data_IF_635965718225
#
_entry.id   IF_635965718225
#
_cell.length_a   1.000
_cell.length_b   1.000
_cell.length_c   1.000
_cell.angle_alpha   90.00
_cell.angle_beta   90.00
_cell.angle_gamma   90.00
#
_symmetry.space_group_name_H-M   'P 1'
#
loop_
_entity.id
_entity.type
_entity.pdbx_description
1 polymer ?
#
# COMPACT_ATOMS: atom_id res chain seq x y z
N UNK A 1 -9.22 -9.31 19.73
CA UNK A 1 -9.93 -8.20 17.86
C UNK A 1 -10.51 -7.66 18.22
N UNK A 2 -10.53 -5.81 17.64
CA UNK A 2 -12.09 -5.68 18.02
C UNK A 2 -12.89 -5.09 16.50
N UNK A 3 -13.09 -6.08 16.23
CA UNK A 3 -13.24 -6.41 14.43
C UNK A 3 -14.52 -5.62 14.01
N UNK A 4 -15.41 -5.31 14.54
CA UNK A 4 -16.62 -3.71 14.56
C UNK A 4 -15.69 -2.71 14.36
N UNK A 5 -15.07 -2.00 15.02
CA UNK A 5 -13.79 -1.06 14.64
C UNK A 5 -13.13 -1.41 13.13
N UNK A 6 -12.82 -2.10 12.66
CA UNK A 6 -12.11 -2.25 11.89
C UNK A 6 -13.12 -2.50 10.34
N UNK A 7 -14.49 -3.30 10.96
CA UNK A 7 -15.63 -3.03 9.94
C UNK A 7 -16.10 -1.80 9.67
N UNK A 8 -16.35 -0.98 10.65
CA UNK A 8 -16.91 0.41 10.84
C UNK A 8 -16.15 1.51 9.86
N UNK A 9 -14.46 1.43 10.03
CA UNK A 9 -13.49 1.94 9.60
C UNK A 9 -13.40 1.49 7.96
N UNK A 10 -13.17 0.68 7.52
CA UNK A 10 -13.40 -0.16 6.15
C UNK A 10 -14.78 0.32 5.55
N UNK A 11 -15.85 0.02 6.37
CA UNK A 11 -17.26 0.58 5.70
C UNK A 11 -16.95 1.84 5.11
N UNK A 12 -16.70 2.86 6.46
CA UNK A 12 -16.61 4.17 6.07
C UNK A 12 -15.95 4.77 5.20
N UNK A 13 -14.30 4.10 4.87
CA UNK A 13 -13.47 4.08 4.02
C UNK A 13 -13.91 3.73 2.72
N UNK A 14 -14.69 3.09 2.62
CA UNK A 14 -15.18 2.33 1.15
C UNK A 14 -16.43 3.61 0.49
N UNK A 15 -17.32 3.82 1.98
CA UNK A 15 -18.16 4.94 1.71
C UNK A 15 -18.20 6.25 0.97
N UNK A 16 -16.76 6.76 1.76
CA UNK A 16 -16.18 7.82 0.89
C UNK A 16 -16.23 8.03 0.05
N UNK A 17 -14.91 6.67 -1.13
CA UNK A 17 -14.48 6.55 -2.15
C UNK A 17 -15.50 6.56 -2.61
N UNK A 18 -16.15 5.77 -2.67
CA UNK A 18 -17.72 5.47 -3.53
C UNK A 18 -18.38 7.06 -3.60
N UNK A 19 -18.09 8.00 -2.79
CA UNK A 19 -18.67 9.51 -2.65
C UNK A 19 -18.00 10.25 -3.16
N UNK A 20 -16.81 10.32 -3.32
CA UNK A 20 -15.90 11.43 -4.00
C UNK A 20 -15.99 10.86 -5.51
N UNK A 21 -15.58 9.23 -5.82
CA UNK A 21 -15.73 9.32 -7.29
C UNK A 21 -17.23 9.32 -7.92
N UNK A 22 -18.22 9.36 -7.09
CA UNK A 22 -19.38 9.57 -7.68
C UNK A 22 -19.20 11.28 -8.27
N UNK A 23 -18.81 12.24 -7.16
CA UNK A 23 -18.73 13.58 -7.29
C UNK A 23 -17.96 13.80 -8.27
N UNK A 24 -16.36 13.13 -8.54
CA UNK A 24 -15.47 13.64 -9.53
C UNK A 24 -15.98 13.43 -11.14
N UNK A 25 -16.47 12.39 -11.60
CA UNK A 25 -16.54 11.46 -12.74
C UNK A 25 -17.89 11.19 -13.47
N UNK A 26 -18.79 10.71 -12.29
CA UNK A 26 -19.64 10.04 -13.14
C UNK A 26 -19.23 8.86 -13.84
N UNK A 27 -20.15 8.56 -15.06
CA UNK A 27 -19.74 7.46 -15.72
C UNK A 27 -18.20 6.80 -16.52
N UNK A 28 -17.81 8.71 -17.20
CA UNK A 28 -16.31 8.63 -16.94
C UNK A 28 -15.25 8.49 -16.13
N UNK A 29 -15.72 8.88 -15.28
CA UNK A 29 -15.33 8.58 -13.93
C UNK A 29 -14.98 6.94 -13.38
N UNK A 30 -15.87 5.93 -13.71
CA UNK A 30 -15.48 4.82 -13.85
C UNK A 30 -14.53 4.45 -14.66
N UNK A 31 -14.39 5.05 -16.20
CA UNK A 31 -13.36 4.13 -16.89
C UNK A 31 -12.11 4.67 -16.75
N UNK A 32 -11.60 6.04 -16.00
CA UNK A 32 -10.35 6.76 -15.94
C UNK A 32 -10.40 5.81 -14.59
N UNK A 33 -11.37 5.34 -13.66
CA UNK A 33 -10.44 4.75 -12.13
C UNK A 33 -10.50 3.73 -12.48
N UNK A 34 -11.29 2.95 -13.34
CA UNK A 34 -10.48 1.33 -14.26
C UNK A 34 -9.00 2.00 -14.45
N UNK A 35 -8.60 2.58 -15.66
CA UNK A 35 -7.47 3.11 -16.18
C UNK A 35 -6.24 2.97 -14.85
N UNK A 36 -6.57 4.19 -14.59
CA UNK A 36 -5.52 4.47 -13.21
C UNK A 36 -5.68 3.09 -11.77
N UNK A 37 -7.03 2.56 -11.66
CA UNK A 37 -6.65 1.28 -11.04
C UNK A 37 -5.76 0.42 -11.44
N UNK A 38 -5.90 -0.35 -12.28
CA UNK A 38 -5.39 -1.20 -13.38
C UNK A 38 -3.56 -0.51 -13.35
N UNK A 39 -3.57 0.65 -13.67
CA UNK A 39 -1.80 1.20 -13.70
C UNK A 39 -1.45 1.03 -12.39
N UNK A 40 -2.32 1.53 -11.52
CA UNK A 40 -1.53 1.67 -10.21
C UNK A 40 -1.54 -0.32 -9.88
N UNK A 41 -2.61 -1.03 -9.83
CA UNK A 41 -2.42 -1.95 -9.59
C UNK A 41 -1.35 -3.07 -9.98
N UNK A 42 -1.02 -2.67 -11.43
CA UNK A 42 0.31 -3.29 -12.15
C UNK A 42 1.69 -2.35 -11.46
N UNK A 43 1.72 -1.42 -11.57
CA UNK A 43 2.69 -0.47 -10.55
C UNK A 43 3.53 -0.83 -9.34
N UNK A 44 2.31 -1.22 -8.19
CA UNK A 44 2.33 -1.85 -6.94
C UNK A 44 2.43 -3.62 -6.71
N UNK A 45 2.12 -3.83 -8.31
CA UNK A 45 2.96 -5.31 -8.25
C UNK A 45 4.59 -5.77 -8.64
N UNK A 46 4.91 -4.61 -9.50
CA UNK A 46 5.67 -4.90 -10.16
C UNK A 46 6.84 -4.29 -9.10
N UNK A 47 6.66 -3.06 -8.64
CA UNK A 47 7.61 -2.05 -7.76
C UNK A 47 7.03 -1.81 -6.37
N UNK A 48 6.33 -2.51 -5.70
CA UNK A 48 6.26 -2.68 -4.07
C UNK A 48 7.28 -2.02 -3.49
N UNK A 49 8.13 -2.98 -3.60
CA UNK A 49 9.29 -3.65 -2.67
C UNK A 49 9.87 -2.19 -2.62
N UNK A 50 10.42 -1.64 -3.84
CA UNK A 50 10.82 0.16 -3.91
C UNK A 50 10.15 0.83 -2.89
N UNK A 51 8.94 0.90 -3.59
CA UNK A 51 7.68 1.83 -3.17
C UNK A 51 7.79 1.96 -1.71
N UNK A 52 7.30 0.32 -0.84
CA UNK A 52 7.39 0.74 0.87
C UNK A 52 8.73 0.94 1.04
N UNK A 53 9.98 0.64 0.50
CA UNK A 53 11.39 0.90 1.19
C UNK A 53 11.02 2.31 1.43
N UNK A 54 10.95 3.01 0.36
CA UNK A 54 10.71 4.50 -0.05
C UNK A 54 9.82 4.98 1.05
N UNK A 55 8.53 4.42 1.35
CA UNK A 55 7.60 4.79 2.48
C UNK A 55 8.05 5.29 3.45
N UNK A 56 8.65 3.79 3.71
CA UNK A 56 9.80 3.87 5.39
C UNK A 56 10.56 4.96 4.97
N UNK A 57 11.31 5.41 4.45
CA UNK A 57 12.38 5.92 4.78
C UNK A 57 13.45 4.74 5.00
N UNK A 58 13.65 3.70 4.74
CA UNK A 58 14.51 3.05 4.82
C UNK A 58 15.68 3.38 4.10
N UNK A 59 16.73 2.76 4.82
CA UNK A 59 18.56 2.82 4.84
C UNK A 59 19.08 1.43 4.86
N UNK A 60 20.21 1.96 3.53
CA UNK A 60 20.70 0.43 3.39
C UNK A 60 21.54 0.76 4.38
N UNK A 61 21.88 -0.62 5.19
CA UNK A 61 22.92 -0.50 6.79
C UNK A 61 23.38 -1.49 6.74
N UNK A 62 25.20 -1.65 6.94
CA UNK A 62 26.50 -2.28 6.96
C UNK A 62 26.08 -3.23 8.17
N UNK A 63 26.54 -4.13 7.87
CA UNK A 63 27.47 -5.31 8.93
C UNK A 63 27.43 -4.87 10.21
N UNK A 64 28.33 -4.07 10.15
CA UNK A 64 28.83 -3.10 11.87
C UNK A 64 27.94 -2.28 12.03
N UNK A 65 27.12 -1.12 11.42
CA UNK A 65 25.89 -0.85 11.92
C UNK A 65 24.90 -1.09 12.39
N UNK A 66 24.25 -2.74 11.87
CA UNK A 66 22.86 -3.43 12.64
C UNK A 66 23.78 -5.20 12.48
N UNK A 67 24.74 -5.38 13.32
CA UNK A 67 25.01 -6.74 13.36
C UNK A 67 23.94 -8.14 13.19
N UNK A 68 22.70 -6.90 14.65
CA UNK A 68 21.74 -8.30 15.30
C UNK A 68 20.79 -8.38 13.51
N UNK A 69 20.54 -7.60 12.77
CA UNK A 69 19.45 -7.66 11.70
C UNK A 69 20.03 -8.51 10.50
N UNK A 70 21.78 -8.21 10.80
CA UNK A 70 22.15 -9.54 9.15
C UNK A 70 22.73 -11.23 10.08
N UNK A 71 22.38 -11.09 11.40
CA UNK A 71 22.48 -12.53 11.98
C UNK A 71 21.12 -13.06 11.62
N UNK A 72 20.03 -12.11 12.17
CA UNK A 72 18.58 -12.89 12.00
C UNK A 72 18.78 -13.15 10.65
N UNK A 73 18.81 -12.65 9.70
CA UNK A 73 18.87 -13.10 7.99
C UNK A 73 19.75 -14.12 8.02
N UNK A 74 20.97 -14.12 8.21
CA UNK A 74 21.77 -15.21 8.58
C UNK A 74 21.41 -16.27 8.69
N UNK A 75 20.42 -16.90 9.87
CA UNK A 75 19.57 -18.16 10.45
C UNK A 75 18.77 -18.21 8.99
N UNK A 76 18.26 -17.55 8.21
CA UNK A 76 16.80 -18.51 7.74
C UNK A 76 17.24 -18.40 6.04
N UNK A 77 18.81 -18.57 5.81
CA UNK A 77 19.20 -19.39 4.75
C UNK A 77 19.42 -20.70 4.81
#
# INVERSE_FOLDING_TARGET
MNNVRTFVLMAGLLGLFLLVGQLLGGSSGLIIALAFGSLFNFVMYFFSDRLVLKMYRAQVVTAQEAPELYAMIDRLR
#
